data_IF_855655000501
#
_entry.id   IF_855655000501
#
_cell.length_a   1.000
_cell.length_b   1.000
_cell.length_c   1.000
_cell.angle_alpha   90.00
_cell.angle_beta   90.00
_cell.angle_gamma   90.00
#
_symmetry.space_group_name_H-M   'P 1'
#
loop_
_entity.id
_entity.type
_entity.pdbx_description
1 polymer ?
#
# COMPACT_ATOMS: atom_id res chain seq x y z
N UNK A 1 10.67 6.10 29.05
CA UNK A 1 11.56 5.47 27.98
C UNK A 1 10.95 4.10 27.46
N UNK A 2 10.22 4.22 26.01
CA UNK A 2 9.57 3.11 25.63
C UNK A 2 10.90 2.02 24.80
N UNK A 3 10.75 1.21 26.44
CA UNK A 3 11.64 0.33 26.46
C UNK A 3 11.42 -1.40 25.70
N UNK A 4 10.49 -1.50 25.01
CA UNK A 4 10.10 -2.96 24.39
C UNK A 4 9.27 -2.69 23.37
N UNK A 5 9.19 -3.99 22.18
CA UNK A 5 8.14 -3.40 20.82
C UNK A 5 6.68 -3.39 21.57
N UNK A 6 5.79 -3.97 22.61
CA UNK A 6 5.00 -4.02 23.33
C UNK A 6 4.62 -2.50 23.78
N UNK A 7 5.49 -1.99 24.48
CA UNK A 7 5.02 -1.02 25.44
C UNK A 7 4.92 0.45 24.20
N UNK A 8 5.85 0.36 22.90
CA UNK A 8 5.25 1.06 21.81
C UNK A 8 4.03 0.76 21.11
N UNK A 9 3.74 -0.23 20.88
CA UNK A 9 2.45 -0.34 20.22
C UNK A 9 1.31 0.03 21.55
N UNK A 10 1.12 -0.19 22.82
CA UNK A 10 0.47 0.48 23.65
C UNK A 10 0.81 1.99 23.82
N UNK A 11 1.59 2.10 23.21
CA UNK A 11 1.77 4.11 23.40
C UNK A 11 1.50 4.49 22.15
N UNK A 12 1.59 4.39 20.99
CA UNK A 12 1.10 4.30 19.64
C UNK A 12 -0.62 4.54 20.20
N UNK A 13 -1.00 3.14 20.58
CA UNK A 13 -2.24 2.87 20.63
C UNK A 13 -3.02 3.43 21.75
N UNK A 14 -2.39 4.32 22.78
CA UNK A 14 -2.79 5.30 23.61
C UNK A 14 -3.03 6.60 23.15
N UNK A 15 -2.92 7.07 21.68
CA UNK A 15 -2.52 8.40 20.84
C UNK A 15 -3.97 8.70 20.56
N UNK A 16 -4.16 10.07 20.41
CA UNK A 16 -5.26 10.04 19.87
C UNK A 16 -5.05 10.19 18.31
N UNK A 17 -6.08 9.57 17.45
CA UNK A 17 -5.75 9.95 15.58
C UNK A 17 -5.11 10.97 16.06
N UNK A 18 -5.66 12.28 16.30
CA UNK A 18 -5.64 13.30 15.78
C UNK A 18 -4.06 14.06 16.71
N UNK A 19 -3.91 13.68 17.18
CA UNK A 19 -2.61 14.16 17.78
C UNK A 19 -1.37 13.57 17.21
N UNK A 20 -1.38 14.35 16.05
CA UNK A 20 0.18 14.37 15.07
C UNK A 20 1.46 14.70 16.14
N UNK A 21 1.62 15.46 16.91
CA UNK A 21 2.80 15.98 17.51
C UNK A 21 3.12 14.93 18.43
N UNK A 22 2.07 14.33 19.06
CA UNK A 22 2.23 12.92 20.03
C UNK A 22 2.90 12.02 19.27
N UNK A 23 2.23 11.51 18.16
CA UNK A 23 2.73 10.25 17.53
C UNK A 23 4.36 10.79 16.81
N UNK A 24 4.77 11.79 16.41
CA UNK A 24 5.59 11.98 15.66
C UNK A 24 6.98 12.15 16.65
N UNK A 25 6.64 12.77 18.18
CA UNK A 25 7.29 12.63 19.19
C UNK A 25 7.41 11.35 19.62
N UNK A 26 6.53 10.27 19.86
CA UNK A 26 6.63 9.07 20.10
C UNK A 26 7.66 8.14 19.06
N UNK A 27 7.51 8.70 17.93
CA UNK A 27 8.05 8.27 16.81
C UNK A 27 9.54 8.40 16.44
N UNK A 28 9.75 9.48 16.83
CA UNK A 28 11.15 10.12 16.69
C UNK A 28 11.60 10.29 17.87
N UNK A 29 11.24 9.78 18.98
CA UNK A 29 12.23 9.85 19.92
C UNK A 29 12.89 7.83 20.22
N UNK A 30 12.41 7.15 18.95
CA UNK A 30 13.10 6.02 19.14
C UNK A 30 14.22 5.91 17.69
N UNK A 31 15.37 5.24 18.34
CA UNK A 31 16.42 5.40 17.06
C UNK A 31 16.58 3.72 16.29
N UNK A 32 15.56 3.14 16.95
CA UNK A 32 15.38 2.02 16.41
C UNK A 32 15.08 2.29 14.41
N UNK A 33 15.76 1.07 13.68
CA UNK A 33 14.97 1.53 12.33
C UNK A 33 13.73 0.88 11.65
N UNK A 34 13.38 0.88 10.41
CA UNK A 34 12.05 0.73 10.00
C UNK A 34 11.42 0.16 9.96
N UNK A 35 12.10 -1.34 10.64
CA UNK A 35 12.02 -2.57 10.30
C UNK A 35 11.09 -2.47 12.03
N UNK A 36 10.98 -2.27 12.83
CA UNK A 36 10.25 -2.46 14.19
C UNK A 36 9.10 -2.06 14.25
N UNK A 37 8.85 -0.66 13.48
CA UNK A 37 7.39 0.12 13.55
C UNK A 37 6.52 -0.17 12.31
N UNK A 38 6.73 -0.92 11.13
CA UNK A 38 6.13 -1.23 9.95
C UNK A 38 4.87 -2.68 10.34
N UNK A 39 5.29 -3.24 11.19
CA UNK A 39 4.32 -4.49 11.61
C UNK A 39 3.31 -3.96 12.61
N UNK A 40 3.31 -2.51 13.39
CA UNK A 40 2.27 -2.35 14.77
C UNK A 40 1.61 -1.25 13.93
N UNK A 41 2.39 -0.57 13.04
CA UNK A 41 1.57 0.55 12.10
C UNK A 41 0.96 0.01 10.76
N UNK A 42 0.99 -1.32 10.38
CA UNK A 42 0.26 -2.18 9.84
C UNK A 42 -1.10 -2.48 10.64
N UNK A 43 -1.15 -3.10 11.36
CA UNK A 43 -1.90 -3.84 12.60
C UNK A 43 -3.72 -2.37 12.34
N UNK A 44 -2.37 -1.13 12.52
CA UNK A 44 -3.23 0.26 12.60
C UNK A 44 -3.96 0.25 11.30
N UNK A 45 -3.48 0.46 10.16
CA UNK A 45 -4.28 0.62 9.02
C UNK A 45 -5.85 0.38 9.02
N UNK A 46 -5.88 -0.55 9.53
CA UNK A 46 -7.44 -1.47 9.60
C UNK A 46 -8.51 -0.75 10.64
N UNK A 47 -7.92 -0.52 12.08
CA UNK A 47 -8.82 -0.44 13.43
C UNK A 47 -8.69 1.29 13.44
N UNK A 48 -7.36 1.89 12.81
CA UNK A 48 -7.22 3.52 13.06
C UNK A 48 -6.63 4.17 12.12
N UNK A 49 -7.11 3.92 11.05
CA UNK A 49 -6.15 4.43 9.67
C UNK A 49 -5.60 5.73 9.63
N UNK A 50 -6.44 6.63 10.29
CA UNK A 50 -5.50 7.69 10.24
C UNK A 50 -4.60 8.11 11.23
N UNK A 51 -4.14 6.97 12.56
CA UNK A 51 -3.32 6.89 13.25
C UNK A 51 -1.58 6.50 12.51
N UNK A 52 -2.48 5.46 11.65
CA UNK A 52 -1.67 4.86 10.49
C UNK A 52 -1.19 5.17 9.68
N UNK A 53 -1.56 6.46 9.11
CA UNK A 53 -1.30 7.54 8.18
C UNK A 53 -0.49 8.49 8.49
N UNK A 54 -0.41 8.87 9.81
CA UNK A 54 0.41 10.13 10.85
C UNK A 54 1.80 9.39 11.34
N UNK A 55 1.72 7.54 11.39
CA UNK A 55 2.49 7.27 11.51
C UNK A 55 3.60 6.85 10.35
N UNK A 56 2.90 6.70 9.23
CA UNK A 56 3.78 6.19 8.01
C UNK A 56 4.55 7.33 7.55
N UNK A 57 3.48 8.91 8.04
CA UNK A 57 4.19 9.90 7.35
C UNK A 57 5.84 9.94 8.11
N UNK A 58 5.68 10.10 9.54
CA UNK A 58 6.53 9.50 10.46
C UNK A 58 7.64 9.05 10.25
N UNK A 59 7.62 7.65 9.49
CA UNK A 59 8.69 6.72 9.04
C UNK A 59 9.27 7.22 7.19
N UNK A 60 8.45 7.43 6.74
CA UNK A 60 8.71 7.63 5.11
C UNK A 60 9.09 9.09 5.28
N UNK A 61 9.59 10.03 6.30
CA UNK A 61 10.31 11.34 6.18
C UNK A 61 11.96 11.25 7.15
N UNK A 62 11.76 9.64 7.39
CA UNK A 62 13.31 9.25 8.02
C UNK A 62 14.33 8.39 6.10
N UNK A 63 15.52 9.39 6.83
CA UNK A 63 16.37 8.72 5.51
C UNK A 63 16.42 7.46 5.10
N UNK A 64 16.59 6.87 3.74
CA UNK A 64 16.62 5.83 3.36
C UNK A 64 17.81 4.38 3.86
N UNK A 65 16.93 3.78 4.48
CA UNK A 65 17.79 3.13 4.83
C UNK A 65 19.14 1.84 3.98
N UNK A 66 19.84 1.91 4.41
CA UNK A 66 21.07 0.93 3.81
C UNK A 66 21.30 -0.84 3.27
N UNK A 67 20.54 -1.05 4.35
CA UNK A 67 20.07 -2.69 4.21
C UNK A 67 18.67 -2.74 3.39
N UNK A 68 19.01 -3.85 2.49
CA UNK A 68 18.12 -4.35 1.23
C UNK A 68 17.44 -4.33 2.13
N UNK A 69 16.78 -5.10 3.42
CA UNK A 69 15.25 -5.70 4.07
C UNK A 69 14.51 -4.30 4.62
N UNK A 70 15.04 -3.33 5.15
CA UNK A 70 14.81 -1.93 5.59
C UNK A 70 14.08 -1.33 4.58
N UNK A 71 15.23 -0.89 3.39
CA UNK A 71 14.96 -0.32 2.31
C UNK A 71 13.36 -0.77 1.77
N UNK A 72 13.67 -2.27 1.38
CA UNK A 72 12.18 -2.37 1.12
C UNK A 72 10.80 -2.25 1.90
N UNK A 73 10.87 -2.12 3.32
CA UNK A 73 9.93 -2.09 4.31
C UNK A 73 9.43 -0.70 3.93
N UNK A 74 11.03 0.29 3.98
CA UNK A 74 10.82 1.82 3.67
C UNK A 74 9.77 2.20 2.88
N UNK A 75 10.38 1.40 1.04
CA UNK A 75 9.55 1.70 0.23
C UNK A 75 8.07 1.24 0.17
N UNK A 76 8.08 0.09 0.92
CA UNK A 76 6.51 -0.54 1.34
C UNK A 76 5.78 0.83 2.20
N UNK A 77 6.26 1.20 2.99
CA UNK A 77 5.86 2.48 3.94
C UNK A 77 5.38 3.58 2.72
N UNK A 78 6.33 4.17 1.76
CA UNK A 78 5.97 5.05 1.08
C UNK A 78 4.85 4.59 0.30
N UNK A 79 4.38 3.85 -0.17
CA UNK A 79 3.18 2.71 -0.95
C UNK A 79 2.07 3.20 -0.22
N UNK A 80 1.89 3.23 1.21
CA UNK A 80 1.22 2.43 2.05
C UNK A 80 0.60 3.99 2.44
N UNK A 81 1.40 5.00 3.25
CA UNK A 81 0.72 6.03 3.02
C UNK A 81 0.67 6.70 2.07
N UNK A 82 0.93 6.56 0.52
CA UNK A 82 0.34 7.60 -0.40
C UNK A 82 -1.00 7.21 -0.63
N UNK A 83 -1.13 5.74 -0.60
CA UNK A 83 -2.55 5.11 -0.47
C UNK A 83 -3.35 5.39 0.28
N UNK A 84 -3.12 5.54 2.00
CA UNK A 84 -3.67 6.26 2.84
C UNK A 84 -3.89 7.57 2.70
N UNK A 85 -2.93 8.04 1.84
CA UNK A 85 -2.98 10.10 1.58
C UNK A 85 -4.64 9.88 0.79
N UNK A 86 -5.12 9.18 0.32
CA UNK A 86 -6.20 9.01 -1.14
C UNK A 86 -7.39 9.34 0.24
N UNK A 87 -7.38 8.46 1.65
CA UNK A 87 -8.90 9.08 2.44
C UNK A 87 -8.61 9.91 3.30
N UNK A 88 -6.71 9.82 4.06
CA UNK A 88 -7.11 11.01 4.97
C UNK A 88 -5.84 11.89 4.72
N UNK A 89 -5.51 12.51 5.57
CA UNK A 89 -4.83 14.22 6.09
C UNK A 89 -5.23 15.15 5.01
N UNK A 90 -4.78 16.61 6.12
CA UNK A 90 -4.84 17.16 4.92
C UNK A 90 -4.44 17.74 3.94
N UNK A 91 -5.19 18.43 2.83
CA UNK A 91 -4.13 18.73 1.26
C UNK A 91 -2.65 19.18 1.27
N UNK A 92 -2.62 19.95 2.21
CA UNK A 92 -0.85 20.20 2.05
C UNK A 92 -0.32 18.73 2.91
N UNK A 93 -0.62 17.76 3.94
CA UNK A 93 -0.32 16.42 3.72
C UNK A 93 -0.05 15.33 2.69
N UNK A 94 -1.03 15.24 2.03
CA UNK A 94 -1.11 14.68 0.92
C UNK A 94 -0.27 15.02 -0.19
N UNK A 95 -0.28 16.65 -0.50
CA UNK A 95 0.76 17.03 -1.19
C UNK A 95 2.20 16.51 -0.44
N UNK A 96 2.89 16.95 0.28
CA UNK A 96 3.55 16.22 0.71
C UNK A 96 3.90 14.89 0.76
N UNK A 97 3.68 14.34 0.74
CA UNK A 97 3.24 12.67 1.07
C UNK A 97 3.49 12.24 -0.46
N UNK A 98 2.42 12.60 -1.60
CA UNK A 98 2.95 12.07 -3.11
C UNK A 98 4.17 12.43 -3.37
N UNK A 99 4.73 14.12 -3.35
CA UNK A 99 5.86 14.38 -3.86
C UNK A 99 7.19 13.64 -3.02
N UNK A 100 6.78 12.90 -1.93
CA UNK A 100 7.76 12.40 -1.38
C UNK A 100 7.79 10.83 -1.79
N UNK A 101 6.56 10.31 -1.85
CA UNK A 101 6.61 9.16 -2.76
C UNK A 101 6.59 9.01 -3.64
N UNK A 102 6.68 9.78 -5.10
CA UNK A 102 7.25 10.09 -6.78
C UNK A 102 8.37 9.79 -6.85
N UNK A 103 9.75 10.48 -5.68
CA UNK A 103 10.63 10.20 -5.79
C UNK A 103 11.73 9.42 -5.34
N UNK A 104 10.67 8.45 -4.86
CA UNK A 104 11.01 6.87 -5.02
C UNK A 104 10.36 5.90 -5.55
N UNK A 105 9.15 6.22 -6.75
CA UNK A 105 8.37 5.37 -7.23
C UNK A 105 8.96 4.50 -8.09
N UNK A 106 10.28 4.58 -8.62
CA UNK A 106 10.70 4.02 -9.72
C UNK A 106 11.13 2.33 -9.10
N UNK A 107 11.49 2.41 -7.71
CA UNK A 107 11.77 1.29 -6.70
C UNK A 107 10.44 0.57 -6.23
N UNK A 108 9.36 0.87 -6.65
CA UNK A 108 7.94 0.68 -6.22
C UNK A 108 7.03 1.17 -6.77
N UNK A 109 6.93 0.09 -8.09
CA UNK A 109 5.93 1.13 -9.29
C UNK A 109 4.66 1.00 -8.80
N UNK A 110 3.97 0.61 -8.13
CA UNK A 110 2.75 0.89 -7.34
C UNK A 110 2.33 1.84 -6.87
N UNK A 111 3.66 2.50 -6.86
CA UNK A 111 3.62 4.41 -6.28
C UNK A 111 2.86 5.11 -7.18
N UNK A 112 3.32 5.42 -8.26
CA UNK A 112 2.76 5.65 -9.37
C UNK A 112 1.19 5.76 -9.49
N UNK A 113 0.75 4.70 -9.16
CA UNK A 113 -0.86 4.40 -9.34
C UNK A 113 -1.54 5.10 -8.20
N UNK A 114 -1.39 5.10 -6.86
CA UNK A 114 -1.49 5.50 -5.89
C UNK A 114 -1.07 7.07 -6.01
N UNK A 115 0.23 7.51 -6.34
CA UNK A 115 0.25 9.25 -6.55
C UNK A 115 -0.84 9.65 -7.21
N UNK A 116 -1.15 8.87 -8.60
CA UNK A 116 -2.44 9.48 -9.46
C UNK A 116 -3.48 9.89 -8.51
N UNK A 117 -3.98 8.81 -8.03
CA UNK A 117 -5.38 8.40 -7.06
C UNK A 117 -5.27 9.81 -6.26
N UNK A 118 -4.21 10.10 -5.54
CA UNK A 118 -3.91 11.64 -4.78
C UNK A 118 -4.47 12.52 -5.65
N UNK A 119 -3.45 12.52 -6.38
CA UNK A 119 -2.87 13.77 -7.17
C UNK A 119 -4.58 14.33 -7.97
N UNK A 120 -5.37 13.19 -8.51
CA UNK A 120 -6.56 13.84 -8.90
C UNK A 120 -7.81 13.66 -7.80
N UNK A 121 -7.62 13.81 -6.91
CA UNK A 121 -7.97 14.18 -5.35
C UNK A 121 -7.90 15.64 -4.75
N UNK A 122 -6.54 15.92 -5.08
CA UNK A 122 -6.10 17.33 -5.24
C UNK A 122 -6.26 17.78 -6.02
N UNK A 123 -7.13 17.85 -7.14
CA UNK A 123 -7.18 18.30 -8.39
C UNK A 123 -6.13 18.57 -9.30
N UNK A 124 -5.05 17.55 -9.26
CA UNK A 124 -4.11 17.72 -10.27
C UNK A 124 -3.96 17.18 -11.29
N UNK A 125 -4.64 16.94 -12.47
CA UNK A 125 -4.94 16.26 -13.53
C UNK A 125 -3.82 15.99 -14.26
N UNK A 126 -2.93 17.07 -14.63
CA UNK A 126 -1.62 16.53 -15.25
C UNK A 126 -0.43 16.15 -14.89
N UNK A 127 -0.42 16.11 -13.26
CA UNK A 127 0.52 15.26 -12.75
C UNK A 127 0.16 14.02 -11.92
N UNK A 128 -0.96 13.91 -12.45
CA UNK A 128 -1.57 12.20 -12.46
C UNK A 128 -1.33 11.38 -13.26
N UNK A 129 -1.90 12.30 -14.81
CA UNK A 129 -0.93 11.69 -16.27
C UNK A 129 -0.09 11.42 -16.09
N UNK A 130 0.80 11.96 -15.77
CA UNK A 130 2.34 12.40 -15.52
C UNK A 130 3.20 10.44 -14.67
N UNK A 131 2.38 10.87 -13.79
CA UNK A 131 2.64 9.73 -12.90
C UNK A 131 2.22 8.36 -13.52
N UNK A 132 0.87 8.10 -13.66
CA UNK A 132 0.49 7.03 -14.73
C UNK A 132 1.23 6.99 -15.81
N UNK A 133 1.72 7.44 -16.14
CA UNK A 133 2.99 7.48 -17.82
C UNK A 133 4.28 6.91 -17.38
N UNK A 134 4.41 7.65 -16.30
CA UNK A 134 5.79 7.11 -15.73
C UNK A 134 6.15 5.51 -15.52
N UNK A 135 5.10 5.43 -14.85
CA UNK A 135 4.75 4.22 -14.16
C UNK A 135 4.79 3.29 -15.37
N UNK A 136 3.81 3.34 -15.83
CA UNK A 136 3.63 2.31 -17.59
C UNK A 136 4.80 2.18 -18.42
N UNK A 137 5.53 3.23 -18.43
CA UNK A 137 6.72 3.12 -18.58
C UNK A 137 7.75 2.75 -18.34
N UNK A 138 8.04 2.43 -17.35
CA UNK A 138 8.49 1.62 -16.22
C UNK A 138 8.09 0.36 -15.84
N UNK A 139 7.46 -0.52 -16.97
CA UNK A 139 7.01 -1.74 -16.74
C UNK A 139 5.73 -2.05 -15.39
N UNK A 140 5.27 -0.75 -15.30
CA UNK A 140 3.92 -0.87 -14.44
C UNK A 140 3.12 -2.02 -14.72
N UNK A 141 2.63 -3.22 -13.60
CA UNK A 141 2.00 -4.53 -14.01
C UNK A 141 0.24 -4.10 -14.82
N UNK A 142 0.16 -5.50 -15.81
CA UNK A 142 -0.64 -4.99 -16.57
C UNK A 142 -2.19 -5.08 -15.87
N UNK A 143 -2.63 -6.03 -14.69
CA UNK A 143 -3.36 -6.00 -14.09
C UNK A 143 -3.63 -4.52 -12.93
N UNK A 144 -2.81 -3.91 -12.85
CA UNK A 144 -2.80 -2.44 -12.48
C UNK A 144 -3.55 -1.34 -13.19
N UNK A 145 -2.32 -1.77 -14.40
CA UNK A 145 -3.20 -0.90 -15.16
C UNK A 145 -4.80 -0.92 -15.99
N UNK A 146 -5.04 -2.02 -16.36
CA UNK A 146 -6.56 -2.81 -16.57
C UNK A 146 -7.36 -2.13 -15.53
N UNK A 147 -7.34 -2.34 -13.92
CA UNK A 147 -8.06 -1.76 -12.79
C UNK A 147 -7.80 -0.63 -12.70
N UNK A 148 -7.08 0.53 -13.62
CA UNK A 148 -7.24 2.28 -13.46
C UNK A 148 -8.23 2.31 -14.05
N UNK A 149 -9.03 1.54 -15.17
CA UNK A 149 -9.78 1.90 -16.46
C UNK A 149 -11.38 1.93 -15.58
N UNK A 150 -11.51 1.52 -14.29
CA UNK A 150 -13.17 1.62 -13.66
C UNK A 150 -12.32 1.86 -12.28
N UNK A 151 -11.42 2.93 -11.82
CA UNK A 151 -10.54 3.25 -10.63
C UNK A 151 -11.44 4.23 -10.45
N UNK A 152 -12.24 4.33 -9.51
CA UNK A 152 -12.93 5.91 -9.21
C UNK A 152 -12.42 7.21 -8.60
N UNK A 153 -11.45 6.77 -8.24
CA UNK A 153 -10.15 7.60 -7.50
C UNK A 153 -9.54 8.87 -8.70
N UNK A 154 -9.59 7.91 -9.76
CA UNK A 154 -9.27 8.73 -11.32
C UNK A 154 -9.73 9.31 -12.07
N UNK A 155 -11.36 9.50 -11.60
CA UNK A 155 -12.30 10.20 -12.49
C UNK A 155 -11.96 11.53 -13.04
N UNK A 156 -11.30 12.09 -12.22
CA UNK A 156 -11.06 13.23 -12.98
C UNK A 156 -10.18 13.21 -14.11
N UNK A 157 -9.06 12.33 -14.28
CA UNK A 157 -8.89 12.05 -15.63
C UNK A 157 -8.91 10.86 -16.71
N UNK A 158 -10.49 10.07 -16.31
CA UNK A 158 -10.97 8.98 -16.82
C UNK A 158 -11.20 9.47 -18.11
N UNK A 159 -11.60 10.48 -18.19
CA UNK A 159 -12.55 10.80 -19.57
C UNK A 159 -12.09 10.89 -20.82
N UNK A 160 -10.43 11.62 -20.50
CA UNK A 160 -9.28 12.38 -21.10
C UNK A 160 -8.93 11.60 -22.27
N UNK A 161 -8.82 11.99 -23.35
CA UNK A 161 -7.82 11.51 -24.20
C UNK A 161 -6.57 10.72 -23.87
N UNK A 162 -6.02 11.68 -23.34
CA UNK A 162 -4.32 11.57 -22.66
C UNK A 162 -4.50 9.80 -22.06
N UNK A 163 -5.39 10.03 -21.42
CA UNK A 163 -6.13 8.71 -20.05
C UNK A 163 -5.91 7.46 -21.18
N UNK A 164 -6.68 7.53 -21.91
CA UNK A 164 -7.53 7.11 -23.02
C UNK A 164 -6.11 6.21 -23.74
N UNK A 165 -5.10 7.23 -24.33
CA UNK A 165 -3.95 6.66 -24.92
C UNK A 165 -3.16 5.88 -24.06
N UNK A 166 -3.01 6.05 -22.56
CA UNK A 166 -2.18 5.50 -21.80
C UNK A 166 -2.58 4.17 -21.13
N UNK A 167 -4.40 3.55 -21.30
CA UNK A 167 -4.62 3.02 -21.00
C UNK A 167 -5.41 1.97 -22.02
N UNK A 168 -5.77 2.37 -23.08
CA UNK A 168 -6.81 2.01 -24.01
C UNK A 168 -6.49 1.08 -24.89
N UNK A 169 -5.33 0.46 -25.44
CA UNK A 169 -4.80 -0.32 -26.47
C UNK A 169 -3.99 -1.48 -25.65
N UNK A 170 -3.27 -1.08 -23.81
CA UNK A 170 -2.71 -2.47 -23.97
C UNK A 170 -3.71 -3.87 -23.86
N UNK A 171 -2.93 -5.43 -24.02
CA UNK A 171 -3.43 -6.26 -23.58
C UNK A 171 -4.41 -6.69 -22.69
N UNK A 172 -5.73 -6.53 -22.66
CA UNK A 172 -6.34 -7.23 -21.68
C UNK A 172 -6.09 -8.04 -20.20
N UNK A 173 -5.53 -7.73 -19.57
CA UNK A 173 -4.99 -8.48 -18.40
C UNK A 173 -5.78 -9.99 -18.31
N UNK A 174 -5.30 -11.30 -18.58
CA UNK A 174 -6.22 -11.96 -18.30
C UNK A 174 -5.59 -12.47 -17.02
N UNK A 175 -7.15 -12.73 -16.17
CA UNK A 175 -7.11 -13.49 -14.90
C UNK A 175 -6.32 -14.81 -14.72
N UNK A 176 -5.74 -14.61 -13.93
CA UNK A 176 -4.82 -16.24 -13.59
C UNK A 176 -6.11 -17.27 -13.26
N UNK A 177 -5.91 -18.04 -13.53
CA UNK A 177 -7.35 -19.52 -13.90
C UNK A 177 -7.64 -20.10 -12.35
N UNK A 178 -7.00 -19.42 -11.05
CA UNK A 178 -7.56 -19.72 -9.76
C UNK A 178 -8.08 -18.64 -9.54
N UNK A 179 -8.38 -17.15 -10.42
CA UNK A 179 -9.41 -15.85 -10.38
C UNK A 179 -10.15 -16.17 -10.89
N UNK A 180 -11.34 -16.57 -11.35
CA UNK A 180 -11.87 -16.50 -12.85
C UNK A 180 -12.91 -16.17 -12.62
N UNK A 181 -13.73 -15.47 -11.52
CA UNK A 181 -15.08 -14.92 -11.62
C UNK A 181 -14.53 -13.45 -11.02
N UNK A 182 -13.41 -13.32 -10.64
CA UNK A 182 -12.54 -11.96 -10.04
C UNK A 182 -12.70 -10.69 -11.40
N UNK A 183 -12.82 -9.47 -10.86
CA UNK A 183 -12.73 -8.65 -11.81
C UNK A 183 -11.00 -8.21 -11.50
N UNK A 184 -10.67 -7.72 -12.46
CA UNK A 184 -9.11 -7.35 -12.46
C UNK A 184 -8.77 -6.04 -11.18
N UNK A 185 -9.85 -5.18 -10.97
CA UNK A 185 -10.08 -4.32 -9.76
C UNK A 185 -9.84 -5.25 -8.13
N UNK A 186 -10.99 -6.29 -8.22
CA UNK A 186 -11.07 -7.30 -7.20
C UNK A 186 -9.10 -7.88 -6.87
N UNK A 187 -9.07 -8.58 -8.04
CA UNK A 187 -7.53 -9.19 -8.08
C UNK A 187 -6.36 -8.04 -7.49
N UNK A 188 -6.33 -7.02 -8.15
CA UNK A 188 -5.34 -5.68 -7.90
C UNK A 188 -5.80 -5.65 -6.15
N UNK A 189 -6.83 -5.10 -5.78
CA UNK A 189 -7.44 -5.00 -4.33
C UNK A 189 -6.56 -6.08 -3.76
N UNK A 190 -6.81 -7.18 -3.67
CA UNK A 190 -6.56 -8.17 -2.84
C UNK A 190 -5.09 -8.43 -3.00
N UNK A 191 -4.37 -8.48 -4.50
CA UNK A 191 -3.21 -8.78 -4.40
C UNK A 191 -1.89 -7.20 -3.38
N UNK A 192 -2.50 -5.87 -3.25
CA UNK A 192 -2.47 -5.45 -2.84
C UNK A 192 -2.45 -5.11 -0.80
N UNK A 193 -3.84 -5.97 -0.84
CA UNK A 193 -4.10 -6.42 0.48
C UNK A 193 -2.73 -7.61 1.36
N UNK A 194 -2.45 -8.32 0.12
CA UNK A 194 -1.26 -9.46 0.20
C UNK A 194 0.11 -8.70 0.83
N UNK A 195 0.39 -7.81 -0.23
CA UNK A 195 1.18 -7.23 -0.17
C UNK A 195 1.96 -6.39 1.20
N UNK A 196 0.70 -5.82 1.24
CA UNK A 196 0.60 -4.26 2.47
C UNK A 196 0.44 -5.49 3.86
N UNK A 197 -0.19 -6.29 3.83
CA UNK A 197 -0.31 -7.02 5.25
C UNK A 197 0.30 -8.19 5.60
N UNK A 198 0.55 -8.69 4.49
CA UNK A 198 1.67 -9.54 4.90
C UNK A 198 2.92 -9.51 5.55
N UNK A 199 4.11 -9.63 6.53
CA UNK A 199 5.04 -9.32 6.68
C UNK A 199 6.32 -10.49 5.52
N UNK A 200 6.62 -9.30 5.39
CA UNK A 200 8.05 -8.85 3.79
C UNK A 200 7.30 -10.66 3.16
N UNK A 201 6.17 -10.48 2.45
CA UNK A 201 6.31 -11.09 1.26
C UNK A 201 6.54 -10.55 0.26
N UNK A 202 7.29 -12.27 -0.54
CA UNK A 202 7.57 -11.77 -1.85
C UNK A 202 6.68 -12.24 -2.80
N UNK A 203 6.66 -11.19 -3.15
CA UNK A 203 5.19 -11.41 -4.63
C UNK A 203 5.45 -11.92 -6.08
N UNK A 204 6.61 -12.03 -5.93
CA UNK A 204 7.17 -12.43 -7.67
C UNK A 204 6.51 -13.72 -8.17
N UNK A 205 5.68 -14.89 -7.47
CA UNK A 205 4.77 -15.98 -7.78
C UNK A 205 3.73 -15.69 -7.55
N UNK A 206 3.08 -14.36 -7.12
CA UNK A 206 1.60 -13.97 -7.19
C UNK A 206 1.20 -14.19 -8.18
N UNK A 207 0.76 -14.02 -9.07
CA UNK A 207 0.17 -14.92 -10.32
C UNK A 207 0.07 -16.24 -10.63
N UNK A 208 0.93 -17.16 -9.58
CA UNK A 208 0.43 -18.61 -9.51
C UNK A 208 -0.18 -19.04 -8.57
N UNK A 209 -0.49 -17.57 -7.66
CA UNK A 209 -1.56 -18.35 -6.46
C UNK A 209 -0.63 -18.51 -5.14
N UNK A 210 0.57 -18.15 -5.43
CA UNK A 210 1.89 -18.82 -4.57
C UNK A 210 2.32 -17.67 -3.64
N UNK A 211 2.86 -17.27 -2.76
CA UNK A 211 4.01 -16.37 -2.33
C UNK A 211 4.86 -17.23 -1.33
N UNK A 212 5.69 -16.29 -0.86
CA UNK A 212 6.82 -16.49 0.08
C UNK A 212 6.63 -15.52 0.99
N UNK A 213 6.46 -15.83 2.32
CA UNK A 213 6.33 -15.06 3.65
C UNK A 213 7.02 -15.83 4.45
N UNK A 214 7.91 -14.97 5.81
CA UNK A 214 8.11 -15.40 6.64
C UNK A 214 9.44 -16.44 6.33
N UNK A 215 9.62 -17.06 4.91
CA UNK A 215 10.57 -18.22 4.74
C UNK A 215 10.10 -19.46 4.48
N UNK A 216 8.48 -18.98 4.06
CA UNK A 216 7.40 -20.18 3.75
C UNK A 216 6.71 -19.91 2.88
N UNK A 217 6.30 -20.72 1.84
CA UNK A 217 5.20 -20.56 0.51
C UNK A 217 3.65 -20.77 1.98
N UNK A 218 3.09 -19.76 0.96
CA UNK A 218 1.52 -19.52 1.41
C UNK A 218 0.72 -19.33 0.04
N UNK A 219 -0.17 -20.37 0.22
CA UNK A 219 -0.96 -20.50 -0.53
C UNK A 219 -2.16 -19.58 -0.72
N UNK A 220 -1.88 -18.70 -1.66
CA UNK A 220 -2.90 -17.43 -1.99
C UNK A 220 -4.30 -17.70 -2.60
N UNK A 221 -4.64 -18.62 -3.17
CA UNK A 221 -5.67 -19.38 -4.19
C UNK A 221 -6.75 -19.77 -2.69
N UNK A 222 -6.27 -20.33 -1.78
CA UNK A 222 -7.16 -20.38 -0.27
C UNK A 222 -7.68 -19.61 0.10
N UNK A 223 -7.01 -18.43 0.44
CA UNK A 223 -7.38 -17.10 1.20
C UNK A 223 -7.87 -16.63 0.11
N UNK A 224 -7.62 -16.54 -1.04
CA UNK A 224 -8.74 -15.52 -2.20
C UNK A 224 -9.97 -15.86 -2.01
N UNK A 225 -10.01 -17.77 -1.96
CA UNK A 225 -11.89 -17.98 -2.12
C UNK A 225 -12.13 -17.66 -1.14
N UNK A 226 -11.41 -17.36 0.35
CA UNK A 226 -12.45 -16.58 1.37
C UNK A 226 -12.92 -15.74 1.07
N UNK A 227 -11.92 -14.55 0.75
CA UNK A 227 -11.98 -12.93 0.55
C UNK A 227 -13.17 -12.89 -0.44
N UNK A 228 -13.09 -13.73 -1.54
CA UNK A 228 -14.61 -13.33 -2.64
C UNK A 228 -15.74 -13.27 -2.52
N UNK A 229 -16.40 -12.38 -2.86
CA UNK A 229 -17.88 -12.07 -2.29
C UNK A 229 -17.68 -11.08 -1.07
N UNK A 230 -16.68 -10.89 -0.28
CA UNK A 230 -16.98 -10.18 1.34
C UNK A 230 -16.59 -8.47 0.81
N UNK A 231 -16.16 -7.76 1.50
CA UNK A 231 -15.91 -6.45 1.54
C UNK A 231 -14.91 -6.38 2.16
N UNK A 232 -13.91 -5.17 1.85
CA UNK A 232 -12.22 -5.10 2.50
C UNK A 232 -12.49 -4.99 3.85
N UNK A 233 -13.49 -4.58 4.63
CA UNK A 233 -12.87 -4.62 6.22
C UNK A 233 -12.81 -6.01 6.57
N UNK A 234 -13.83 -7.03 6.37
CA UNK A 234 -13.55 -8.67 5.91
C UNK A 234 -12.60 -9.03 5.56
N UNK A 235 -11.93 -8.56 4.68
CA UNK A 235 -10.49 -9.36 3.95
C UNK A 235 -9.67 -8.92 5.20
N UNK A 236 -9.80 -7.74 5.30
CA UNK A 236 -8.05 -7.08 6.50
C UNK A 236 -8.72 -8.59 7.70
N UNK A 237 -9.55 -8.59 8.44
CA UNK A 237 -10.23 -9.61 9.41
C UNK A 237 -9.55 -11.07 8.89
N UNK A 238 -9.83 -11.56 7.56
CA UNK A 238 -9.24 -12.78 7.56
C UNK A 238 -7.36 -13.03 7.00
N UNK A 239 -7.04 -11.83 6.16
CA UNK A 239 -6.06 -11.47 6.33
C UNK A 239 -4.98 -11.83 7.37
N UNK A 240 -5.54 -10.83 8.75
CA UNK A 240 -4.78 -11.25 9.56
C UNK A 240 -4.48 -12.23 10.14
N UNK A 241 -5.77 -12.81 10.54
CA UNK A 241 -5.98 -14.05 10.89
C UNK A 241 -4.82 -15.26 10.29
N UNK A 242 -4.80 -15.20 9.08
CA UNK A 242 -3.66 -15.73 8.32
C UNK A 242 -2.11 -15.09 8.55
N UNK A 243 -2.01 -13.85 8.83
CA UNK A 243 -0.89 -13.44 9.50
C UNK A 243 -0.80 -14.05 10.88
N UNK A 244 -1.17 -13.65 11.81
CA UNK A 244 -1.10 -14.58 13.15
C UNK A 244 -1.12 -16.09 12.87
N UNK A 245 -1.20 -16.83 12.23
CA UNK A 245 -1.71 -17.87 11.81
C UNK A 245 0.44 -18.75 11.34
N UNK A 246 0.56 -17.53 10.27
CA UNK A 246 2.26 -18.15 9.86
C UNK A 246 3.30 -17.60 10.95
N UNK A 247 3.00 -16.16 11.69
CA UNK A 247 3.34 -16.00 12.86
C UNK A 247 3.70 -16.98 13.75
N UNK A 248 2.62 -17.56 14.68
CA UNK A 248 2.92 -19.17 15.59
C UNK A 248 3.28 -20.18 14.86
N UNK A 249 3.15 -20.25 13.86
CA UNK A 249 4.13 -21.83 13.41
C UNK A 249 4.99 -21.56 13.42
#
# INVERSE_FOLDING_TARGET
>A
MITSMSDLVSTIAALSDEDAAGIEATLTARTEGVRGLAPPIFDLMYTRPLLAFRGLVVITRRPQPTNRVDKELWLRAHNNVCYLANFHGEPEERQAVVERALRVASENLAIYHNAACVLCKLGQPEQALDAIEQGIGLGLDDAAVQAMKDDTDLDLIRHTEAFAALVGERVQFELPGWAPEWTSREFKQFQEFVRTMLPDPDMSDFASGRIRCCGRECDMIGLAKQCHGRNESEWGDLILEHVRELVRK
#
